data_IF_832105353522
#
_entry.id   IF_832105353522
#
_cell.length_a   1.000
_cell.length_b   1.000
_cell.length_c   1.000
_cell.angle_alpha   90.00
_cell.angle_beta   90.00
_cell.angle_gamma   90.00
#
_symmetry.space_group_name_H-M   'P 1'
#
loop_
_entity.id
_entity.type
_entity.pdbx_description
1 polymer ?
#
# COMPACT_ATOMS: atom_id res chain seq x y z
N UNK A 1 -9.10 -0.51 -5.07
CA UNK A 1 -9.35 0.59 -5.79
C UNK A 1 -8.58 0.96 -6.99
N UNK A 2 -6.87 0.72 -7.25
CA UNK A 2 -6.31 0.82 -8.17
C UNK A 2 -6.16 0.37 -9.20
N UNK A 3 -7.02 -1.00 -9.60
CA UNK A 3 -7.23 -1.75 -10.55
C UNK A 3 -8.79 -0.49 -11.40
N UNK A 4 -9.49 0.15 -10.61
CA UNK A 4 -10.50 0.91 -11.25
C UNK A 4 -9.81 1.96 -12.12
N UNK A 5 -8.51 2.49 -10.90
CA UNK A 5 -8.27 4.00 -11.73
C UNK A 5 -7.58 3.59 -12.58
N UNK A 6 -6.64 2.07 -13.07
CA UNK A 6 -6.16 2.14 -14.49
C UNK A 6 -6.73 1.90 -15.30
N UNK A 7 -8.00 1.26 -14.89
CA UNK A 7 -9.51 0.54 -16.34
C UNK A 7 -10.08 1.86 -16.88
N UNK A 8 -10.41 2.83 -15.47
CA UNK A 8 -10.60 4.32 -15.90
C UNK A 8 -9.79 5.05 -16.78
N UNK A 9 -8.23 5.10 -16.79
CA UNK A 9 -7.36 5.98 -17.31
C UNK A 9 -7.31 5.38 -18.88
N UNK A 10 -7.72 4.06 -18.70
CA UNK A 10 -7.82 3.68 -20.20
C UNK A 10 -9.31 3.78 -20.89
N UNK A 11 -10.07 3.90 -20.43
CA UNK A 11 -11.14 4.38 -20.69
C UNK A 11 -11.15 6.15 -21.11
N UNK A 12 -10.65 7.23 -20.55
CA UNK A 12 -9.98 8.19 -20.76
C UNK A 12 -9.11 8.62 -21.45
N UNK A 13 -8.38 7.68 -22.32
CA UNK A 13 -7.66 7.59 -22.74
C UNK A 13 -6.21 8.56 -22.27
N UNK A 14 -6.14 8.16 -20.89
CA UNK A 14 -4.63 8.74 -20.70
C UNK A 14 -3.91 7.63 -20.69
N UNK A 15 -2.76 8.34 -21.25
CA UNK A 15 -1.66 7.61 -21.31
C UNK A 15 -0.26 8.15 -21.04
N UNK A 16 1.00 7.08 -20.37
CA UNK A 16 1.92 7.60 -19.98
C UNK A 16 3.09 7.23 -20.99
N UNK A 17 4.08 8.26 -21.35
CA UNK A 17 4.98 8.18 -22.63
C UNK A 17 4.19 7.55 -23.58
N UNK A 18 3.18 7.80 -24.46
CA UNK A 18 2.00 7.58 -25.35
C UNK A 18 1.70 5.88 -25.45
N UNK A 19 1.78 5.24 -24.08
CA UNK A 19 1.34 3.95 -23.95
C UNK A 19 0.37 4.01 -22.50
N UNK A 20 -0.51 3.11 -22.56
CA UNK A 20 -1.28 2.56 -21.79
C UNK A 20 -0.66 1.95 -20.39
N UNK A 21 -1.47 2.38 -19.19
CA UNK A 21 -0.70 1.71 -17.70
C UNK A 21 -1.25 0.18 -18.36
N UNK A 22 -0.38 -0.87 -17.78
CA UNK A 22 -0.74 -2.11 -17.32
C UNK A 22 -0.68 -2.11 -15.70
N UNK A 23 -1.36 -3.59 -15.69
CA UNK A 23 -1.12 -3.84 -14.15
C UNK A 23 -1.32 -5.65 -14.14
N UNK A 24 -0.67 -5.92 -13.29
CA UNK A 24 -1.01 -7.64 -12.94
C UNK A 24 -1.42 -7.52 -11.48
N UNK A 25 -3.05 -8.40 -11.08
CA UNK A 25 -2.92 -8.09 -9.31
C UNK A 25 -2.69 -9.62 -9.30
N UNK A 26 -2.55 -9.39 -7.70
CA UNK A 26 -2.22 -10.48 -6.80
C UNK A 26 -3.62 -10.39 -5.81
N UNK A 27 -4.17 -11.52 -5.92
CA UNK A 27 -4.70 -11.65 -4.27
C UNK A 27 -4.20 -12.30 -3.25
N UNK A 28 -3.68 -12.50 -2.27
CA UNK A 28 -3.41 -12.73 -0.99
C UNK A 28 -4.02 -12.46 0.21
N UNK A 29 -5.25 -12.35 0.74
CA UNK A 29 -6.11 -12.81 1.65
C UNK A 29 -4.95 -12.08 2.68
N UNK A 30 -4.15 -11.31 2.80
CA UNK A 30 -3.61 -11.08 4.21
C UNK A 30 -2.27 -12.01 4.35
N UNK A 31 -2.42 -13.46 3.25
CA UNK A 31 -1.01 -14.26 3.32
C UNK A 31 0.14 -13.68 2.61
N UNK A 32 0.88 -13.33 3.95
CA UNK A 32 2.42 -12.87 3.29
C UNK A 32 3.03 -13.68 2.64
N UNK A 33 3.25 -14.85 2.60
CA UNK A 33 3.82 -16.15 2.24
C UNK A 33 3.30 -16.19 0.36
N UNK A 34 2.25 -16.36 0.34
CA UNK A 34 1.61 -15.97 -1.07
C UNK A 34 2.00 -14.63 -1.69
N UNK A 35 1.60 -13.40 -1.00
CA UNK A 35 2.28 -12.09 -1.40
C UNK A 35 3.77 -12.26 -1.70
N UNK A 36 4.32 -12.72 -0.87
CA UNK A 36 6.03 -13.02 -1.54
C UNK A 36 6.08 -13.89 -2.78
N UNK A 37 5.48 -14.97 -2.43
CA UNK A 37 5.67 -16.16 -3.26
C UNK A 37 5.15 -15.32 -5.01
N UNK A 38 4.15 -14.71 -5.05
CA UNK A 38 3.73 -14.61 -6.18
C UNK A 38 4.29 -13.34 -6.15
N UNK A 39 4.27 -12.32 -5.73
CA UNK A 39 5.31 -11.17 -6.25
C UNK A 39 6.84 -11.51 -7.20
N UNK A 40 7.21 -12.47 -6.43
CA UNK A 40 8.34 -12.51 -6.86
C UNK A 40 8.11 -13.63 -8.14
N UNK A 41 7.52 -14.66 -8.19
CA UNK A 41 6.87 -14.63 -9.78
C UNK A 41 6.45 -13.87 -10.50
N UNK A 42 6.13 -12.71 -10.24
CA UNK A 42 5.73 -11.91 -11.29
C UNK A 42 6.71 -10.99 -11.68
N UNK A 43 7.39 -10.75 -10.61
CA UNK A 43 9.31 -9.64 -10.97
C UNK A 43 9.54 -10.47 -12.01
N UNK A 44 9.99 -11.62 -11.71
CA UNK A 44 10.66 -12.39 -12.26
C UNK A 44 10.16 -13.01 -14.23
N UNK A 45 9.27 -12.38 -14.04
CA UNK A 45 8.38 -13.00 -15.09
C UNK A 45 8.33 -11.87 -16.27
N UNK A 46 7.83 -10.28 -15.73
CA UNK A 46 7.57 -9.35 -16.09
C UNK A 46 8.62 -8.01 -15.74
N UNK A 47 8.07 -7.31 -16.54
CA UNK A 47 9.25 -6.25 -16.00
C UNK A 47 8.56 -4.69 -15.04
N UNK A 48 7.80 -5.40 -13.88
CA UNK A 48 7.45 -4.49 -13.28
C UNK A 48 8.23 -3.52 -12.63
N UNK A 49 7.68 -2.29 -12.57
CA UNK A 49 8.47 -1.18 -12.30
C UNK A 49 7.48 -0.11 -10.83
N UNK A 50 7.02 -1.07 -9.75
CA UNK A 50 5.93 -0.10 -8.87
C UNK A 50 5.26 -1.44 -8.22
N UNK A 51 5.00 -1.75 -6.77
CA UNK A 51 4.34 -2.09 -6.33
C UNK A 51 3.14 -1.10 -6.09
N UNK A 52 1.76 -1.30 -6.55
CA UNK A 52 0.61 -0.71 -5.95
C UNK A 52 -0.36 -1.53 -4.99
N UNK A 53 -0.92 -1.07 -3.87
CA UNK A 53 -1.99 -1.46 -3.21
C UNK A 53 -1.54 -2.98 -2.45
N UNK A 54 -0.63 -3.26 -1.84
CA UNK A 54 -0.84 -3.85 -0.91
C UNK A 54 -1.05 -3.50 0.80
N UNK A 55 -2.67 -4.27 0.01
CA UNK A 55 -3.85 -3.61 1.32
C UNK A 55 -3.27 -4.08 2.42
N UNK A 56 -2.95 -5.05 3.02
CA UNK A 56 -3.13 -5.44 4.20
C UNK A 56 -1.64 -5.19 5.04
N UNK A 57 -1.84 -3.97 6.30
CA UNK A 57 -1.10 -3.71 6.75
C UNK A 57 0.79 -4.59 7.24
N UNK A 58 0.34 -6.17 7.22
CA UNK A 58 1.10 -7.31 7.67
C UNK A 58 1.80 -7.66 6.50
N UNK A 59 1.39 -7.56 5.43
CA UNK A 59 1.76 -7.74 4.11
C UNK A 59 3.08 -7.00 3.53
N UNK A 60 2.53 -5.50 3.48
CA UNK A 60 3.36 -4.33 3.26
C UNK A 60 4.59 -4.49 4.37
N UNK A 61 4.33 -4.70 5.25
CA UNK A 61 6.13 -4.49 6.06
C UNK A 61 7.14 -4.89 5.51
N UNK A 62 6.33 -6.78 5.26
CA UNK A 62 7.52 -7.43 4.32
C UNK A 62 7.70 -7.30 3.03
N UNK A 63 6.66 -7.17 2.26
CA UNK A 63 7.09 -6.35 0.86
C UNK A 63 7.43 -5.43 0.75
N UNK A 64 7.41 -4.55 1.33
CA UNK A 64 8.42 -3.24 1.05
C UNK A 64 10.12 -3.65 1.01
N UNK A 65 10.41 -4.43 2.44
CA UNK A 65 11.41 -4.75 2.34
C UNK A 65 11.81 -5.13 0.87
N UNK A 66 11.20 -6.41 0.56
CA UNK A 66 11.68 -6.74 -0.65
C UNK A 66 11.72 -6.16 -1.99
N UNK A 67 10.65 -5.05 -1.98
CA UNK A 67 10.64 -4.15 -2.86
C UNK A 67 11.87 -3.30 -2.77
N UNK A 68 12.69 -2.51 -1.61
CA UNK A 68 13.73 -2.13 -1.50
C UNK A 68 14.81 -2.63 -1.85
N UNK A 69 15.14 -4.16 -2.03
CA UNK A 69 16.10 -5.08 -2.56
C UNK A 69 16.11 -4.66 -3.94
N UNK A 70 14.69 -4.75 -4.62
CA UNK A 70 14.63 -4.44 -6.08
C UNK A 70 14.78 -3.20 -7.06
N UNK A 71 14.85 -2.30 -5.82
CA UNK A 71 14.92 -1.01 -6.25
C UNK A 71 13.33 -0.19 -6.48
N UNK A 72 12.68 -0.99 -5.92
CA UNK A 72 11.11 -0.83 -7.18
C UNK A 72 10.04 -0.12 -5.74
N UNK A 73 9.61 0.96 -6.39
CA UNK A 73 8.91 1.74 -4.72
C UNK A 73 7.42 0.79 -4.84
N UNK A 74 6.59 1.38 -3.51
CA UNK A 74 5.85 0.65 -2.66
C UNK A 74 5.22 1.81 -2.88
N UNK A 75 3.50 1.55 -2.91
CA UNK A 75 2.60 2.87 -2.50
C UNK A 75 1.32 1.77 -2.16
N UNK A 76 1.24 2.14 -0.86
CA UNK A 76 -0.36 1.47 -0.20
C UNK A 76 -1.37 2.94 0.19
N UNK A 77 -2.86 2.37 -0.35
CA UNK A 77 -4.03 2.89 0.07
C UNK A 77 -4.35 2.75 1.50
N UNK A 78 -4.13 1.76 2.15
CA UNK A 78 -4.95 0.85 2.99
C UNK A 78 -4.46 0.64 3.96
N UNK A 79 -2.84 0.30 3.79
CA UNK A 79 -1.88 0.13 5.32
C UNK A 79 -1.60 1.00 6.03
N UNK A 80 -2.47 1.28 7.07
CA UNK A 80 -2.24 1.91 8.07
C UNK A 80 -1.67 2.07 9.10
N UNK A 81 -1.08 0.37 9.36
CA UNK A 81 -0.24 0.48 10.70
C UNK A 81 0.62 1.37 11.09
N UNK A 82 0.75 1.98 12.29
CA UNK A 82 2.05 2.54 12.94
C UNK A 82 3.71 2.48 12.22
N UNK A 83 3.52 1.19 12.10
CA UNK A 83 4.98 0.28 12.13
C UNK A 83 5.12 0.86 10.85
N UNK A 84 4.43 1.20 9.82
CA UNK A 84 5.12 1.45 8.63
C UNK A 84 5.77 2.39 8.41
N UNK A 85 5.56 3.80 9.12
CA UNK A 85 6.06 4.73 9.32
C UNK A 85 7.52 4.69 9.69
N UNK A 86 7.48 3.62 10.35
CA UNK A 86 9.25 3.29 11.06
C UNK A 86 9.97 2.96 9.83
N UNK A 87 9.38 2.75 8.36
CA UNK A 87 10.31 2.06 7.42
C UNK A 87 11.03 3.05 6.71
N UNK A 88 12.01 3.55 7.00
CA UNK A 88 13.06 4.53 6.00
C UNK A 88 13.72 4.08 5.17
N UNK A 89 13.62 2.97 4.06
CA UNK A 89 14.36 2.71 3.29
C UNK A 89 14.20 3.53 1.92
N UNK A 90 13.21 4.36 2.02
CA UNK A 90 12.67 5.22 0.36
C UNK A 90 12.12 4.36 -0.81
N UNK A 91 11.59 3.54 -0.08
CA UNK A 91 10.70 2.50 -0.89
C UNK A 91 9.61 2.36 -1.26
N UNK A 92 9.00 2.93 0.32
CA UNK A 92 7.64 3.07 0.55
C UNK A 92 6.91 4.32 1.08
N UNK A 93 5.78 4.63 0.21
CA UNK A 93 4.97 5.56 0.18
C UNK A 93 3.66 5.02 0.79
N UNK A 94 2.84 5.65 1.45
CA UNK A 94 1.48 5.48 1.66
C UNK A 94 0.73 6.77 1.52
N UNK A 95 -0.59 6.52 0.79
CA UNK A 95 -1.52 8.05 0.20
C UNK A 95 -2.30 7.83 1.94
N UNK A 96 -2.65 6.71 2.90
CA UNK A 96 -3.52 6.86 3.80
C UNK A 96 -3.07 7.36 5.25
N UNK A 97 -3.69 8.27 5.74
CA UNK A 97 -2.82 8.48 7.29
C UNK A 97 -2.34 7.19 7.78
N UNK A 98 -1.43 7.12 8.98
CA UNK A 98 -1.13 6.29 10.47
C UNK A 98 -2.58 6.34 11.10
N UNK A 99 -2.94 5.32 11.67
CA UNK A 99 -3.63 4.77 12.44
C UNK A 99 -3.08 5.84 13.87
N UNK A 100 -2.00 6.61 14.21
CA UNK A 100 -1.54 7.18 14.90
C UNK A 100 -2.34 8.74 15.09
N UNK A 101 -2.84 9.06 13.99
CA UNK A 101 -3.56 9.94 13.41
C UNK A 101 -5.13 9.80 14.07
N UNK A 102 -5.22 8.49 13.90
CA UNK A 102 -6.77 8.24 14.09
C UNK A 102 -6.89 7.85 15.84
N UNK A 103 -5.58 7.91 16.86
CA UNK A 103 -5.68 8.13 17.89
C UNK A 103 -5.29 9.20 18.30
N UNK A 104 -4.51 10.34 18.13
CA UNK A 104 -4.43 11.68 17.82
C UNK A 104 -5.82 12.35 17.90
N UNK A 105 -6.71 12.24 17.03
CA UNK A 105 -8.30 12.64 17.10
C UNK A 105 -9.26 11.79 18.11
N UNK A 106 -8.74 10.74 18.50
CA UNK A 106 -10.15 9.60 19.27
C UNK A 106 -9.60 11.42 20.75
N UNK A 107 -8.31 11.09 21.05
CA UNK A 107 -7.42 11.71 22.21
C UNK A 107 -8.04 12.96 22.54
N UNK A 108 -8.29 14.08 21.09
CA UNK A 108 -8.88 15.04 21.40
C UNK A 108 -10.39 14.96 21.62
N UNK A 109 -11.21 14.30 21.34
CA UNK A 109 -12.17 14.02 21.54
C UNK A 109 -12.55 13.89 22.93
N UNK A 110 -11.59 12.81 23.80
CA UNK A 110 -11.94 12.28 25.14
C UNK A 110 -11.15 13.91 26.13
N UNK A 111 -10.34 14.58 25.93
CA UNK A 111 -10.08 15.49 26.49
C UNK A 111 -11.23 16.94 26.32
N UNK A 112 -11.59 17.06 25.15
CA UNK A 112 -12.85 17.81 25.12
C UNK A 112 -14.22 17.62 25.44
N UNK A 113 -14.48 16.08 25.43
CA UNK A 113 -15.61 15.91 25.94
C UNK A 113 -15.59 15.27 27.89
N UNK A 114 -14.39 15.20 28.25
CA UNK A 114 -13.97 14.27 29.73
C UNK A 114 -14.72 12.97 29.69
N UNK A 115 -15.00 12.22 28.93
CA UNK A 115 -14.77 10.88 28.45
C UNK A 115 -13.91 10.33 29.27
N UNK A 116 -14.26 9.20 30.48
CA UNK A 116 -13.76 8.12 31.31
C UNK A 116 -13.61 6.79 30.72
N UNK A 117 -14.13 6.88 29.48
CA UNK A 117 -14.59 4.89 28.85
C UNK A 117 -15.13 5.57 27.69
N UNK A 118 -14.97 4.42 27.18
CA UNK A 118 -15.88 4.14 25.33
C UNK A 118 -16.16 2.70 24.92
N UNK A 119 -16.92 2.23 24.47
CA UNK A 119 -16.81 1.19 23.37
C UNK A 119 -16.79 1.44 22.63
#
# INVERSE_FOLDING_TARGET
MFRAAIELSQQYNITFQEQFLNYEEIITDDDIMVTLEQTFQKVSASNIVGFIDPAYSSETRYLVSFAYRLGILSVSYSATSPELSTIDNGAFYRVVPSDENTVLGITILFEQYKWKSYV
#
